data_IF_352857435683
#
_entry.id   IF_352857435683
#
_cell.length_a   1.000
_cell.length_b   1.000
_cell.length_c   1.000
_cell.angle_alpha   90.00
_cell.angle_beta   90.00
_cell.angle_gamma   90.00
#
_symmetry.space_group_name_H-M   'P 1'
#
loop_
_entity.id
_entity.type
_entity.pdbx_description
1 polymer ?
#
# COMPACT_ATOMS: atom_id res chain seq x y z
N UNK A 1 -53.01 18.76 -97.29
CA UNK A 1 -53.27 17.77 -96.20
C UNK A 1 -52.05 18.47 -94.93
N UNK A 2 -53.36 18.59 -93.50
CA UNK A 2 -52.76 19.88 -92.95
C UNK A 2 -51.90 18.93 -91.56
N UNK A 3 -50.90 19.33 -91.34
CA UNK A 3 -49.56 18.34 -90.55
C UNK A 3 -50.71 19.25 -89.33
N UNK A 4 -50.77 19.05 -87.72
CA UNK A 4 -50.79 19.86 -86.81
C UNK A 4 -49.59 19.66 -86.09
N UNK A 5 -48.86 20.50 -86.34
CA UNK A 5 -47.43 20.84 -85.22
C UNK A 5 -48.34 21.50 -83.75
N UNK A 6 -47.87 20.41 -82.82
CA UNK A 6 -47.51 20.27 -81.74
C UNK A 6 -46.98 19.32 -80.97
N UNK A 7 -46.20 19.79 -79.97
CA UNK A 7 -45.25 19.55 -78.94
C UNK A 7 -45.52 17.70 -78.50
N UNK A 8 -44.78 17.02 -78.97
CA UNK A 8 -45.08 15.74 -78.44
C UNK A 8 -44.79 15.21 -76.68
N UNK A 9 -45.73 15.00 -76.38
CA UNK A 9 -45.77 14.86 -74.64
C UNK A 9 -44.60 14.21 -74.22
N UNK A 10 -43.55 14.80 -73.64
CA UNK A 10 -42.80 14.55 -73.28
C UNK A 10 -43.03 13.60 -72.29
N UNK A 11 -42.15 12.47 -72.59
CA UNK A 11 -41.89 11.37 -71.69
C UNK A 11 -41.55 11.61 -70.10
N UNK A 12 -42.64 11.56 -69.04
CA UNK A 12 -42.64 11.36 -68.22
C UNK A 12 -41.20 11.01 -67.52
N UNK A 13 -39.86 11.80 -66.79
CA UNK A 13 -38.72 11.53 -66.28
C UNK A 13 -39.53 10.68 -65.23
N UNK A 14 -38.08 8.94 -65.53
CA UNK A 14 -37.94 7.79 -64.55
C UNK A 14 -37.68 8.09 -63.23
N UNK A 15 -37.36 9.66 -63.12
CA UNK A 15 -37.23 9.79 -61.38
C UNK A 15 -38.55 10.47 -60.90
N UNK A 16 -40.08 10.13 -61.99
CA UNK A 16 -41.13 11.07 -61.24
C UNK A 16 -42.19 10.27 -60.78
N UNK A 17 -42.74 9.91 -59.78
CA UNK A 17 -42.81 9.01 -58.71
C UNK A 17 -44.27 8.77 -59.84
N UNK A 18 -44.47 7.66 -59.68
CA UNK A 18 -45.79 6.84 -60.64
C UNK A 18 -46.66 6.72 -59.49
N UNK A 19 -48.15 7.67 -60.38
CA UNK A 19 -49.72 7.95 -59.90
C UNK A 19 -49.89 6.33 -59.19
N UNK A 20 -49.48 4.93 -60.49
CA UNK A 20 -50.22 4.00 -60.06
C UNK A 20 -49.64 3.25 -58.31
N UNK A 21 -48.37 3.73 -58.51
CA UNK A 21 -47.90 3.20 -56.98
C UNK A 21 -47.24 4.26 -56.43
N UNK A 22 -48.28 5.35 -55.93
CA UNK A 22 -47.82 6.26 -55.28
C UNK A 22 -47.45 6.31 -53.28
N UNK A 23 -47.96 5.55 -53.03
CA UNK A 23 -47.75 5.25 -51.69
C UNK A 23 -46.97 4.17 -51.22
N UNK A 24 -46.06 3.50 -52.27
CA UNK A 24 -45.38 2.87 -52.46
C UNK A 24 -43.84 3.85 -52.07
N UNK A 25 -43.87 4.41 -52.92
CA UNK A 25 -42.97 5.33 -53.51
C UNK A 25 -42.52 6.30 -52.96
N UNK A 26 -43.79 7.00 -51.91
CA UNK A 26 -43.89 8.00 -50.79
C UNK A 26 -43.34 7.43 -49.96
N UNK A 27 -43.31 6.32 -49.49
CA UNK A 27 -43.24 5.49 -48.33
C UNK A 27 -41.45 4.98 -48.17
N UNK A 28 -40.71 5.32 -49.59
CA UNK A 28 -39.24 5.12 -49.67
C UNK A 28 -39.02 6.85 -49.20
N UNK A 29 -39.45 7.83 -49.46
CA UNK A 29 -38.71 9.40 -49.33
C UNK A 29 -39.19 9.60 -47.97
N UNK A 30 -38.07 10.19 -47.43
CA UNK A 30 -38.20 10.28 -45.87
C UNK A 30 -39.12 10.87 -45.63
N UNK A 31 -39.60 12.40 -46.07
CA UNK A 31 -40.55 13.23 -45.65
C UNK A 31 -41.89 13.07 -45.57
N UNK A 32 -41.76 11.50 -45.78
CA UNK A 32 -43.66 11.26 -46.08
C UNK A 32 -43.23 9.19 -45.63
N UNK A 33 -42.45 8.94 -45.39
CA UNK A 33 -41.98 7.79 -44.24
C UNK A 33 -42.99 7.99 -42.96
N UNK A 34 -43.72 6.91 -42.99
CA UNK A 34 -44.63 6.36 -41.82
C UNK A 34 -43.49 5.73 -40.27
N UNK A 35 -42.86 4.97 -41.02
CA UNK A 35 -41.81 4.21 -40.15
C UNK A 35 -40.86 3.86 -40.95
N UNK A 36 -39.38 3.87 -40.41
CA UNK A 36 -38.13 3.77 -40.59
C UNK A 36 -37.94 2.21 -41.68
N UNK A 37 -37.44 2.53 -43.04
CA UNK A 37 -37.55 1.26 -43.54
C UNK A 37 -36.36 -0.05 -42.85
N UNK A 38 -36.26 -0.76 -43.51
CA UNK A 38 -35.29 -2.19 -42.73
C UNK A 38 -34.03 -1.93 -43.82
N UNK A 39 -34.53 -1.39 -44.91
CA UNK A 39 -33.12 -1.84 -45.86
C UNK A 39 -32.63 -0.14 -45.98
N UNK A 40 -31.45 0.00 -46.02
CA UNK A 40 -30.68 1.25 -46.19
C UNK A 40 -31.15 2.06 -47.31
N UNK A 41 -31.70 3.02 -47.26
CA UNK A 41 -32.22 4.42 -48.19
C UNK A 41 -31.06 5.27 -47.84
N UNK A 42 -30.58 5.52 -49.55
CA UNK A 42 -29.62 6.13 -49.72
C UNK A 42 -30.23 7.55 -49.82
N UNK A 43 -31.66 8.00 -49.56
CA UNK A 43 -32.09 9.22 -49.43
C UNK A 43 -32.06 9.98 -47.91
N UNK A 44 -31.94 9.02 -47.35
CA UNK A 44 -31.97 8.82 -45.93
C UNK A 44 -30.46 9.31 -45.15
N UNK A 45 -29.35 8.05 -45.89
CA UNK A 45 -28.23 8.35 -45.48
C UNK A 45 -27.40 10.17 -46.03
N UNK A 46 -27.95 10.30 -47.34
CA UNK A 46 -27.87 11.41 -47.63
C UNK A 46 -28.65 13.03 -46.77
N UNK A 47 -29.87 13.12 -46.28
CA UNK A 47 -30.11 13.48 -45.22
C UNK A 47 -29.28 13.55 -43.95
N UNK A 48 -28.99 12.15 -43.75
CA UNK A 48 -27.98 12.27 -42.30
C UNK A 48 -26.83 12.68 -42.47
N UNK A 49 -26.14 12.96 -43.19
CA UNK A 49 -25.13 13.39 -44.09
C UNK A 49 -25.62 15.12 -44.19
N UNK A 50 -26.55 15.30 -44.18
CA UNK A 50 -26.96 17.18 -44.16
C UNK A 50 -26.83 17.75 -42.74
N UNK A 51 -27.03 16.25 -41.43
CA UNK A 51 -27.12 17.20 -40.22
C UNK A 51 -25.35 17.34 -40.01
N UNK A 52 -24.93 17.23 -40.60
CA UNK A 52 -23.27 17.11 -40.46
C UNK A 52 -22.59 18.01 -41.59
N UNK A 53 -23.36 18.60 -42.46
CA UNK A 53 -22.49 19.63 -43.60
C UNK A 53 -23.10 20.91 -42.76
N UNK A 54 -21.64 21.45 -43.01
CA UNK A 54 -20.86 22.86 -42.52
C UNK A 54 -19.88 22.88 -41.63
N UNK A 55 -19.62 23.71 -41.23
CA UNK A 55 -19.02 24.90 -40.14
C UNK A 55 -18.60 23.67 -38.82
N UNK A 56 -17.51 23.20 -38.41
CA UNK A 56 -17.69 22.52 -36.95
C UNK A 56 -18.45 23.15 -36.18
N UNK A 57 -18.30 24.63 -36.48
CA UNK A 57 -19.06 25.61 -35.28
C UNK A 57 -20.51 25.64 -35.22
N UNK A 58 -21.30 25.19 -36.45
CA UNK A 58 -22.61 25.68 -37.09
C UNK A 58 -23.45 24.13 -36.73
N UNK A 59 -22.36 22.86 -36.55
CA UNK A 59 -22.86 22.00 -36.40
C UNK A 59 -23.13 21.62 -34.94
N UNK A 60 -21.83 22.02 -34.36
CA UNK A 60 -22.00 21.90 -32.81
C UNK A 60 -22.75 23.44 -31.95
N UNK A 61 -23.25 24.24 -32.90
CA UNK A 61 -24.90 25.15 -32.56
C UNK A 61 -25.64 24.83 -32.58
N UNK A 62 -25.60 24.04 -33.99
CA UNK A 62 -27.74 23.27 -34.39
C UNK A 62 -27.88 21.99 -33.14
N UNK A 63 -26.22 21.01 -32.77
CA UNK A 63 -26.99 20.28 -32.13
C UNK A 63 -26.73 20.64 -30.09
N UNK A 64 -26.50 22.02 -30.21
CA UNK A 64 -27.32 22.82 -28.91
C UNK A 64 -28.24 23.40 -28.74
N UNK A 65 -28.83 23.78 -30.10
CA UNK A 65 -30.26 23.89 -29.97
C UNK A 65 -30.86 22.79 -30.11
N UNK A 66 -30.90 21.94 -30.42
CA UNK A 66 -31.55 20.15 -30.09
C UNK A 66 -31.74 19.99 -29.00
N UNK A 67 -30.62 20.37 -28.10
CA UNK A 67 -30.12 19.85 -26.75
C UNK A 67 -31.31 20.85 -25.76
N UNK A 68 -31.47 22.16 -26.52
CA UNK A 68 -32.22 23.46 -25.84
C UNK A 68 -33.74 23.09 -26.01
N UNK A 69 -34.14 22.52 -27.27
CA UNK A 69 -35.59 22.38 -27.36
C UNK A 69 -35.84 20.38 -26.59
N UNK A 70 -34.77 19.57 -26.82
CA UNK A 70 -35.25 18.56 -25.80
C UNK A 70 -35.23 19.22 -24.35
N UNK A 71 -34.17 19.70 -23.78
CA UNK A 71 -34.56 20.45 -22.73
C UNK A 71 -35.48 21.13 -21.73
N UNK A 72 -36.31 21.73 -22.77
CA UNK A 72 -37.88 22.21 -22.91
C UNK A 72 -38.97 21.31 -22.76
N UNK A 73 -38.37 20.27 -23.24
CA UNK A 73 -39.61 19.09 -22.83
C UNK A 73 -39.49 18.25 -22.00
N UNK A 74 -38.61 18.71 -21.06
CA UNK A 74 -38.40 18.41 -19.40
C UNK A 74 -38.08 16.83 -19.25
N UNK A 75 -38.22 16.33 -18.23
CA UNK A 75 -37.93 15.38 -17.74
C UNK A 75 -37.57 14.27 -18.73
N UNK A 76 -38.90 13.95 -19.51
CA UNK A 76 -38.66 12.92 -20.73
C UNK A 76 -37.59 13.84 -21.72
N UNK A 77 -37.67 14.38 -21.95
CA UNK A 77 -36.51 14.70 -22.95
C UNK A 77 -34.82 14.97 -22.49
N UNK A 78 -34.54 14.79 -21.44
CA UNK A 78 -33.46 15.34 -20.57
C UNK A 78 -32.95 14.38 -20.90
N UNK A 79 -32.59 13.08 -21.34
CA UNK A 79 -32.15 11.79 -21.46
C UNK A 79 -31.53 12.02 -22.80
N UNK A 80 -32.10 12.63 -24.06
CA UNK A 80 -31.96 13.13 -25.32
C UNK A 80 -31.13 14.27 -25.48
N UNK A 81 -30.95 15.42 -24.00
CA UNK A 81 -30.58 16.07 -24.40
C UNK A 81 -29.09 16.26 -23.58
N UNK A 82 -28.83 15.65 -23.21
CA UNK A 82 -27.31 14.58 -22.70
C UNK A 82 -27.27 14.27 -23.98
N UNK A 83 -27.05 13.62 -24.80
CA UNK A 83 -26.96 12.77 -25.88
C UNK A 83 -26.31 13.95 -26.91
N UNK A 84 -27.66 15.15 -27.22
CA UNK A 84 -27.28 15.81 -28.57
C UNK A 84 -26.19 17.13 -27.72
N UNK A 85 -25.75 17.28 -26.32
CA UNK A 85 -24.73 18.48 -26.06
C UNK A 85 -23.56 17.15 -25.77
N UNK A 86 -23.41 16.05 -25.88
CA UNK A 86 -22.69 15.04 -25.91
C UNK A 86 -22.32 15.15 -27.48
N UNK A 87 -22.94 14.61 -28.36
CA UNK A 87 -22.18 15.26 -29.84
C UNK A 87 -21.68 16.59 -30.44
N UNK A 88 -22.65 17.47 -29.99
CA UNK A 88 -22.17 19.12 -29.32
C UNK A 88 -20.59 19.00 -29.15
N UNK A 89 -20.19 18.35 -28.31
CA UNK A 89 -19.12 18.33 -27.83
C UNK A 89 -18.32 17.53 -28.60
N UNK A 90 -18.55 16.44 -28.71
CA UNK A 90 -17.77 15.48 -29.76
C UNK A 90 -17.26 15.78 -31.41
N UNK A 91 -18.46 16.93 -31.49
CA UNK A 91 -17.51 17.57 -32.81
C UNK A 91 -16.28 18.62 -32.46
N UNK A 92 -15.80 18.80 -31.29
CA UNK A 92 -14.40 19.75 -30.87
C UNK A 92 -13.97 20.78 -31.83
N UNK A 93 -15.34 21.44 -31.64
CA UNK A 93 -15.24 22.91 -32.38
C UNK A 93 -14.24 23.91 -31.45
N UNK A 94 -13.64 25.13 -32.42
CA UNK A 94 -12.73 26.06 -31.87
C UNK A 94 -13.46 26.75 -30.71
N UNK A 95 -14.03 26.97 -30.66
CA UNK A 95 -14.92 28.21 -30.30
C UNK A 95 -15.45 27.60 -28.89
N UNK A 96 -14.56 28.04 -28.22
CA UNK A 96 -14.14 28.07 -25.99
C UNK A 96 -15.62 28.44 -25.52
N UNK A 97 -16.48 29.07 -26.31
CA UNK A 97 -17.62 29.97 -25.75
C UNK A 97 -18.80 28.75 -25.57
N UNK A 98 -19.01 28.18 -26.99
CA UNK A 98 -20.23 27.17 -27.31
C UNK A 98 -19.86 25.92 -26.15
N UNK A 99 -18.40 25.55 -26.56
CA UNK A 99 -18.16 24.46 -25.86
C UNK A 99 -18.59 24.54 -23.98
N UNK A 100 -18.25 26.23 -23.52
CA UNK A 100 -18.38 26.42 -22.39
C UNK A 100 -19.89 26.37 -22.25
N UNK A 101 -20.77 26.60 -22.99
CA UNK A 101 -22.56 26.99 -22.90
C UNK A 101 -23.01 24.95 -22.96
N UNK A 102 -22.05 24.52 -23.87
CA UNK A 102 -23.03 22.74 -23.64
C UNK A 102 -22.08 22.06 -22.41
N UNK A 103 -21.14 21.99 -22.17
CA UNK A 103 -21.19 22.31 -21.14
C UNK A 103 -21.43 22.23 -19.60
N UNK A 104 -22.00 23.56 -19.73
CA UNK A 104 -23.04 23.68 -18.56
C UNK A 104 -24.63 23.67 -18.87
N UNK A 105 -24.75 23.65 -19.95
CA UNK A 105 -26.11 22.67 -20.11
C UNK A 105 -26.33 21.81 -20.05
N UNK A 106 -25.12 21.06 -20.21
CA UNK A 106 -25.11 19.00 -19.95
C UNK A 106 -25.08 18.75 -17.96
N UNK A 107 -24.35 19.88 -17.30
CA UNK A 107 -24.16 19.76 -16.51
C UNK A 107 -25.65 20.06 -15.74
N UNK A 108 -26.24 21.09 -15.94
CA UNK A 108 -27.60 21.84 -15.92
C UNK A 108 -28.74 20.32 -16.01
N UNK A 109 -29.02 19.28 -17.34
CA UNK A 109 -29.74 18.42 -17.04
C UNK A 109 -29.06 17.35 -16.24
N UNK A 110 -28.04 17.07 -15.99
CA UNK A 110 -27.89 16.38 -14.96
C UNK A 110 -27.81 16.68 -13.64
N UNK A 111 -28.10 18.06 -13.61
CA UNK A 111 -28.39 18.67 -12.26
C UNK A 111 -30.01 18.24 -11.76
N UNK A 112 -30.99 18.51 -13.26
CA UNK A 112 -32.30 18.60 -12.93
C UNK A 112 -33.10 17.04 -13.04
N UNK A 113 -31.87 16.45 -13.44
CA UNK A 113 -32.13 14.59 -13.65
C UNK A 113 -31.82 13.68 -12.27
N UNK A 114 -31.80 14.78 -10.98
CA UNK A 114 -31.22 14.75 -9.41
C UNK A 114 -30.09 12.90 -9.77
N UNK A 115 -29.24 13.08 -10.58
CA UNK A 115 -28.75 12.16 -10.45
C UNK A 115 -27.50 12.03 -9.69
N UNK A 116 -27.46 12.85 -8.90
CA UNK A 116 -26.18 13.20 -7.90
C UNK A 116 -25.76 11.82 -6.93
N UNK A 117 -27.14 10.82 -6.42
CA UNK A 117 -26.93 10.22 -5.72
C UNK A 117 -26.33 8.96 -6.09
N UNK A 118 -26.35 8.87 -7.54
CA UNK A 118 -25.35 7.72 -7.94
C UNK A 118 -24.04 7.98 -8.39
N UNK A 119 -24.03 9.22 -8.58
CA UNK A 119 -22.62 9.93 -8.84
C UNK A 119 -21.73 9.72 -7.77
N UNK A 120 -21.98 10.07 -6.73
CA UNK A 120 -21.68 10.25 -5.52
C UNK A 120 -21.47 8.82 -4.78
N UNK A 121 -22.08 7.89 -4.87
CA UNK A 121 -22.14 6.29 -4.65
C UNK A 121 -20.81 5.83 -5.32
N UNK A 122 -20.84 6.04 -6.88
CA UNK A 122 -19.73 5.77 -7.65
C UNK A 122 -18.41 7.03 -7.30
N UNK A 123 -18.58 7.47 -6.77
CA UNK A 123 -17.44 8.21 -6.29
C UNK A 123 -16.90 7.77 -5.02
N UNK A 124 -17.40 7.26 -4.13
CA UNK A 124 -17.48 7.07 -2.81
C UNK A 124 -16.77 5.76 -3.14
N UNK A 125 -16.97 4.59 -4.48
CA UNK A 125 -17.02 3.41 -4.07
C UNK A 125 -15.31 3.55 -4.83
N UNK A 126 -15.00 4.37 -5.82
CA UNK A 126 -14.08 4.70 -5.70
C UNK A 126 -12.56 5.25 -5.42
N UNK A 127 -13.34 6.22 -4.07
CA UNK A 127 -12.27 6.69 -2.87
C UNK A 127 -12.22 5.58 -1.97
N UNK A 128 -13.07 4.56 -1.77
CA UNK A 128 -12.44 3.21 -0.97
C UNK A 128 -11.89 2.67 -1.31
N UNK A 129 -11.60 2.20 -2.71
CA UNK A 129 -10.78 1.52 -3.73
C UNK A 129 -9.34 2.30 -3.47
N UNK A 130 -9.15 3.62 -3.24
CA UNK A 130 -8.09 4.49 -3.39
C UNK A 130 -7.70 4.70 -2.06
N UNK A 131 -8.38 3.78 -0.92
CA UNK A 131 -7.95 3.65 1.17
C UNK A 131 -8.33 5.03 1.28
N UNK A 132 -9.01 5.97 0.67
CA UNK A 132 -9.05 7.38 1.35
C UNK A 132 -10.74 7.56 1.61
N UNK A 133 -10.99 6.97 2.70
CA UNK A 133 -11.70 6.11 3.70
C UNK A 133 -12.39 7.80 3.98
N UNK A 134 -12.23 8.50 4.46
CA UNK A 134 -12.63 9.84 4.88
C UNK A 134 -13.24 10.64 4.38
N UNK A 135 -12.83 10.41 2.78
CA UNK A 135 -13.53 11.28 2.01
C UNK A 135 -14.52 10.34 1.34
N UNK A 136 -14.51 9.05 1.23
CA UNK A 136 -15.50 8.36 1.03
C UNK A 136 -16.54 7.88 1.93
N UNK A 137 -16.64 8.46 2.94
CA UNK A 137 -17.78 8.59 3.61
C UNK A 137 -18.41 9.89 3.85
N UNK A 138 -17.46 11.18 3.31
CA UNK A 138 -17.82 12.79 3.55
C UNK A 138 -18.89 11.90 1.63
N UNK A 139 -18.66 11.63 0.65
CA UNK A 139 -19.23 11.06 -0.65
C UNK A 139 -20.51 10.18 0.02
N UNK A 140 -20.42 9.37 0.68
CA UNK A 140 -21.75 8.47 1.05
C UNK A 140 -22.53 9.45 1.90
N UNK A 141 -22.24 10.37 2.69
CA UNK A 141 -22.88 11.15 3.80
C UNK A 141 -23.99 12.20 3.19
N UNK A 142 -23.29 12.71 1.76
CA UNK A 142 -23.92 13.58 0.86
C UNK A 142 -24.98 12.88 0.14
N UNK A 143 -24.12 11.71 -0.40
CA UNK A 143 -25.48 10.75 -1.09
C UNK A 143 -26.68 10.57 -0.09
N UNK A 144 -26.98 10.43 0.84
CA UNK A 144 -28.15 9.45 2.08
C UNK A 144 -28.52 10.93 2.43
N UNK A 145 -27.93 12.28 2.14
CA UNK A 145 -28.48 13.62 2.34
C UNK A 145 -29.75 13.77 1.17
N UNK A 146 -29.64 13.24 0.12
CA UNK A 146 -30.20 13.21 -1.53
C UNK A 146 -31.52 12.11 -1.16
N UNK A 147 -30.56 10.89 -1.03
CA UNK A 147 -31.34 9.83 -0.83
C UNK A 147 -31.52 8.94 0.48
N UNK A 148 -31.93 9.26 1.36
CA UNK A 148 -31.63 8.35 2.85
C UNK A 148 -31.84 6.72 2.69
N UNK A 149 -32.95 6.43 2.03
CA UNK A 149 -33.20 5.49 2.17
C UNK A 149 -32.58 4.07 1.21
N UNK A 150 -31.25 4.94 0.45
CA UNK A 150 -30.63 4.61 -0.64
C UNK A 150 -29.51 3.04 0.39
N UNK A 151 -30.46 1.87 -0.14
CA UNK A 151 -29.50 0.57 0.76
C UNK A 151 -27.72 0.26 0.53
N UNK A 152 -27.54 0.85 -1.14
CA UNK A 152 -25.90 0.66 -1.21
C UNK A 152 -25.27 1.84 -0.32
N UNK A 153 -25.96 2.88 -0.45
CA UNK A 153 -24.61 3.85 0.12
C UNK A 153 -24.85 3.69 1.28
N UNK A 154 -25.60 3.29 2.23
CA UNK A 154 -25.70 2.81 3.60
C UNK A 154 -24.72 1.82 3.66
N UNK A 155 -24.66 0.68 3.13
CA UNK A 155 -23.94 -0.55 3.05
C UNK A 155 -22.44 0.02 2.74
N UNK A 156 -22.31 0.65 1.74
CA UNK A 156 -20.43 1.52 1.38
C UNK A 156 -20.65 2.17 2.89
N UNK A 157 -21.52 3.32 3.52
CA UNK A 157 -21.25 3.74 4.32
C UNK A 157 -20.52 2.67 5.60
N UNK A 158 -21.14 1.52 6.24
CA UNK A 158 -20.90 1.13 7.33
C UNK A 158 -19.62 0.60 6.82
N UNK A 159 -18.92 0.15 5.60
CA UNK A 159 -18.25 -0.64 5.19
C UNK A 159 -16.91 0.23 5.32
N UNK A 160 -17.10 1.50 4.99
CA UNK A 160 -15.86 2.96 5.25
C UNK A 160 -15.70 2.60 6.51
N UNK A 161 -16.57 2.88 7.49
CA UNK A 161 -16.24 3.08 8.91
C UNK A 161 -16.14 1.99 9.65
N UNK A 162 -16.40 0.85 9.40
CA UNK A 162 -15.66 -0.77 9.91
C UNK A 162 -14.25 -0.53 9.18
N UNK A 163 -14.04 -0.06 8.08
CA UNK A 163 -12.45 -0.12 7.77
C UNK A 163 -11.36 0.85 8.78
N UNK A 164 -12.20 2.38 8.26
CA UNK A 164 -11.67 3.38 9.47
C UNK A 164 -11.31 2.68 10.91
N UNK A 165 -12.33 2.28 11.99
CA UNK A 165 -12.05 1.53 12.78
C UNK A 165 -11.04 0.57 13.01
N UNK A 166 -11.17 -0.22 11.89
CA UNK A 166 -9.99 -1.64 12.19
C UNK A 166 -8.66 -0.23 11.80
N UNK A 167 -8.42 0.24 11.40
CA UNK A 167 -6.93 0.82 10.86
C UNK A 167 -7.06 1.63 12.00
N UNK A 168 -8.13 2.57 12.88
CA UNK A 168 -7.23 2.98 13.83
C UNK A 168 -7.04 1.94 15.17
N UNK A 169 -7.59 0.99 15.18
CA UNK A 169 -7.27 0.07 16.48
C UNK A 169 -6.09 -0.58 16.10
N UNK A 170 -5.91 -0.73 14.73
CA UNK A 170 -4.14 -1.27 14.61
C UNK A 170 -3.26 -0.35 14.76
N UNK A 171 -3.22 1.02 14.41
CA UNK A 171 -2.66 1.91 15.02
C UNK A 171 -2.40 2.31 16.05
N UNK A 172 -3.52 2.07 16.77
CA UNK A 172 -3.74 2.41 18.68
C UNK A 172 -2.81 0.78 19.38
N UNK A 173 -2.82 -0.01 18.87
CA UNK A 173 -2.26 -1.15 19.62
C UNK A 173 -0.66 -1.21 18.67
N UNK A 174 -0.07 -0.94 17.77
CA UNK A 174 1.62 -0.56 17.28
C UNK A 174 2.18 0.70 17.97
N UNK A 175 0.78 1.63 18.49
CA UNK A 175 1.40 3.18 19.05
C UNK A 175 1.59 2.06 20.84
N UNK A 176 1.07 1.49 21.05
CA UNK A 176 1.32 1.21 22.33
C UNK A 176 1.99 0.14 22.32
N UNK A 177 2.48 -0.76 21.27
CA UNK A 177 3.65 -1.69 21.24
C UNK A 177 4.49 -1.01 21.38
N UNK A 178 4.75 -0.06 19.87
CA UNK A 178 6.06 1.16 20.30
C UNK A 178 7.10 1.63 21.46
N UNK A 179 5.43 2.55 22.32
CA UNK A 179 5.66 3.28 23.74
C UNK A 179 6.25 2.09 24.25
N UNK A 180 5.77 0.68 24.80
CA UNK A 180 6.35 -0.41 25.60
C UNK A 180 7.59 -0.70 25.41
N UNK A 181 8.23 -0.59 24.23
CA UNK A 181 9.41 -1.01 23.70
C UNK A 181 10.26 0.39 24.02
N UNK A 182 9.76 1.62 23.28
CA UNK A 182 10.97 2.64 24.13
C UNK A 182 11.16 2.63 25.68
N UNK A 183 10.22 2.29 26.53
CA UNK A 183 9.90 2.44 28.13
C UNK A 183 10.88 1.43 28.45
N UNK A 184 11.00 0.11 27.56
CA UNK A 184 11.25 -0.72 27.97
C UNK A 184 13.41 -0.79 27.45
N UNK A 185 13.17 -0.18 26.98
CA UNK A 185 14.85 0.70 26.40
C UNK A 185 15.05 1.49 27.31
N UNK A 186 14.36 2.35 27.58
CA UNK A 186 14.97 3.68 28.80
C UNK A 186 15.42 2.80 29.72
N UNK A 187 14.53 1.71 30.18
CA UNK A 187 15.03 1.29 31.60
C UNK A 187 16.23 0.29 31.63
N UNK A 188 16.16 -0.51 30.27
CA UNK A 188 17.85 -0.72 30.10
C UNK A 188 18.44 0.24 30.26
N UNK A 189 18.58 1.27 29.14
CA UNK A 189 19.49 1.81 29.53
C UNK A 189 20.05 2.86 30.59
N UNK A 190 19.10 3.04 31.57
CA UNK A 190 19.23 3.46 32.88
C UNK A 190 19.55 2.03 33.94
N UNK A 191 19.97 1.36 33.62
CA UNK A 191 20.10 0.01 34.82
C UNK A 191 21.29 -0.11 33.80
N UNK A 192 22.00 0.06 33.05
CA UNK A 192 22.83 0.10 32.00
C UNK A 192 24.05 1.07 32.70
N UNK A 193 24.00 2.08 32.68
CA UNK A 193 24.61 3.38 33.24
C UNK A 193 24.52 3.28 35.29
N UNK A 194 23.49 2.55 35.66
CA UNK A 194 24.02 2.18 37.26
C UNK A 194 24.98 1.35 37.22
N UNK A 195 25.21 0.26 36.14
CA UNK A 195 25.79 -0.56 36.72
C UNK A 195 27.29 -0.51 36.02
N UNK A 196 27.56 0.73 35.27
CA UNK A 196 28.69 1.23 34.80
C UNK A 196 29.37 0.64 33.77
N UNK A 197 28.38 -0.33 32.79
CA UNK A 197 28.90 -0.94 32.00
C UNK A 197 29.25 -0.61 30.73
N UNK A 198 30.54 -1.04 30.40
CA UNK A 198 30.87 0.04 29.10
C UNK A 198 30.89 -1.08 27.78
N UNK A 199 30.51 -0.38 26.85
CA UNK A 199 30.32 -0.54 25.52
C UNK A 199 31.10 0.15 24.03
N UNK A 200 31.64 -0.89 23.44
CA UNK A 200 32.30 -0.37 22.05
C UNK A 200 31.50 -1.30 20.99
N UNK A 201 31.07 -0.72 20.18
CA UNK A 201 30.22 -0.43 19.11
C UNK A 201 31.01 -0.57 17.69
N UNK A 202 31.50 -1.16 17.15
CA UNK A 202 32.34 -1.63 15.99
C UNK A 202 30.92 -2.22 14.74
N UNK A 203 30.30 -3.06 14.86
CA UNK A 203 29.09 -2.94 13.90
C UNK A 203 27.68 -2.73 14.35
N UNK A 204 27.03 -2.26 13.75
CA UNK A 204 25.97 -1.21 14.38
C UNK A 204 24.57 -2.52 14.04
N UNK A 205 25.08 -3.37 12.69
CA UNK A 205 24.23 -4.25 12.55
C UNK A 205 23.94 -5.63 13.73
N UNK A 206 25.27 -5.95 14.24
CA UNK A 206 25.73 -7.13 15.22
C UNK A 206 24.88 -6.78 15.96
N UNK A 207 25.21 -5.23 16.59
CA UNK A 207 24.44 -4.26 17.64
C UNK A 207 23.06 -4.34 17.78
N UNK A 208 22.28 -4.58 16.72
CA UNK A 208 20.84 -4.25 16.71
C UNK A 208 20.19 -5.82 16.43
N UNK A 209 21.20 -6.60 16.61
CA UNK A 209 20.66 -7.97 16.84
C UNK A 209 20.99 -8.53 17.98
N UNK A 210 21.74 -7.96 19.07
CA UNK A 210 21.88 -8.48 20.47
C UNK A 210 20.68 -7.76 20.93
N UNK A 211 19.64 -9.15 21.38
CA UNK A 211 18.66 -8.27 22.57
C UNK A 211 19.07 -8.75 23.50
N UNK A 212 18.97 -7.36 24.05
CA UNK A 212 19.24 -7.81 25.78
C UNK A 212 18.03 -8.03 26.50
N UNK A 213 17.47 -8.57 27.29
CA UNK A 213 16.23 -8.73 28.08
C UNK A 213 16.18 -8.47 29.24
N UNK A 214 15.64 -7.56 29.71
CA UNK A 214 14.69 -7.17 31.00
C UNK A 214 13.58 -7.92 31.71
N UNK A 215 14.15 -8.88 32.42
CA UNK A 215 13.20 -9.03 33.57
C UNK A 215 12.64 -8.38 34.43
N UNK A 216 11.34 -7.83 34.11
CA UNK A 216 11.03 -7.13 35.01
C UNK A 216 10.34 -7.57 36.63
N UNK A 217 10.38 -8.55 36.89
CA UNK A 217 10.12 -8.73 38.16
C UNK A 217 10.91 -8.80 39.08
N UNK A 218 11.99 -9.40 38.28
CA UNK A 218 13.61 -9.50 39.52
C UNK A 218 14.53 -8.39 39.07
N UNK A 219 13.91 -7.33 37.90
CA UNK A 219 14.67 -6.06 37.43
C UNK A 219 16.19 -6.49 37.30
N UNK A 220 16.14 -7.88 37.05
CA UNK A 220 17.95 -7.93 36.18
C UNK A 220 17.47 -8.26 34.38
N UNK A 221 18.93 -8.27 33.94
CA UNK A 221 19.54 -8.15 32.72
C UNK A 221 19.60 -9.35 32.13
N UNK A 222 19.17 -9.89 31.13
CA UNK A 222 19.74 -10.97 30.34
C UNK A 222 20.74 -10.72 28.93
N UNK A 223 21.66 -11.00 29.39
CA UNK A 223 22.59 -10.61 28.30
C UNK A 223 22.96 -11.63 26.93
N UNK A 224 23.11 -11.57 25.52
CA UNK A 224 23.41 -12.67 25.13
C UNK A 224 25.09 -12.54 24.90
N UNK A 225 25.56 -14.00 24.93
CA UNK A 225 26.79 -14.28 25.76
C UNK A 225 27.55 -15.43 24.62
N UNK A 226 28.23 -14.64 23.90
CA UNK A 226 29.75 -15.94 23.24
C UNK A 226 30.65 -16.63 24.00
N UNK A 227 30.63 -18.26 24.39
CA UNK A 227 31.52 -18.60 24.40
C UNK A 227 32.25 -19.23 22.87
N UNK A 228 33.46 -18.51 23.30
CA UNK A 228 34.62 -19.13 22.45
C UNK A 228 35.71 -19.94 23.06
N UNK A 229 35.80 -20.83 21.84
CA UNK A 229 36.66 -22.51 22.66
C UNK A 229 37.71 -22.00 20.72
N UNK A 230 39.04 -21.65 21.50
CA UNK A 230 39.96 -21.53 19.96
C UNK A 230 40.46 -22.35 20.13
N UNK A 231 40.64 -23.16 20.86
CA UNK A 231 41.62 -24.21 20.58
C UNK A 231 40.81 -25.33 19.52
N UNK A 232 39.77 -25.91 19.20
CA UNK A 232 38.80 -25.88 18.74
C UNK A 232 38.16 -24.98 17.51
N UNK A 233 38.85 -23.86 17.18
CA UNK A 233 37.94 -22.99 16.66
C UNK A 233 36.06 -22.85 16.75
N UNK A 234 35.50 -23.88 17.41
CA UNK A 234 34.10 -23.96 17.88
C UNK A 234 33.82 -22.19 18.96
N UNK A 235 32.55 -22.16 18.61
CA UNK A 235 31.67 -21.29 19.24
C UNK A 235 30.54 -21.24 19.69
N UNK A 236 30.05 -21.33 21.19
CA UNK A 236 28.92 -21.63 21.38
C UNK A 236 27.94 -20.00 21.91
N UNK A 237 26.49 -19.93 21.03
CA UNK A 237 26.18 -18.67 21.26
C UNK A 237 24.90 -19.02 22.33
N UNK A 238 24.72 -18.59 24.13
CA UNK A 238 24.02 -18.34 24.82
C UNK A 238 23.08 -17.03 24.38
N UNK A 239 21.64 -17.13 24.21
CA UNK A 239 20.71 -16.09 23.62
C UNK A 239 20.27 -15.13 24.78
N UNK A 240 20.76 -15.72 26.37
CA UNK A 240 20.02 -15.00 27.48
C UNK A 240 21.15 -15.77 28.93
N UNK A 241 21.69 -14.76 28.75
CA UNK A 241 22.22 -15.12 30.06
C UNK A 241 21.93 -13.85 31.04
N UNK A 242 20.84 -14.52 32.63
CA UNK A 242 21.13 -13.68 33.50
C UNK A 242 21.87 -13.19 33.90
N UNK A 243 21.95 -12.05 34.20
CA UNK A 243 23.02 -11.79 34.85
C UNK A 243 23.52 -11.73 36.63
N UNK A 244 22.58 -12.73 37.39
CA UNK A 244 22.60 -13.28 38.70
C UNK A 244 23.27 -14.82 38.44
N UNK A 245 23.28 -15.14 37.03
CA UNK A 245 24.10 -16.85 37.44
C UNK A 245 24.97 -16.68 37.60
N UNK A 246 26.03 -17.80 38.00
CA UNK A 246 27.05 -18.33 37.53
C UNK A 246 27.47 -18.69 36.11
N UNK A 247 28.95 -18.65 35.89
CA UNK A 247 29.22 -19.22 34.57
C UNK A 247 29.02 -20.94 34.84
N UNK A 248 29.33 -21.18 36.15
CA UNK A 248 29.27 -22.70 36.38
C UNK A 248 27.95 -23.36 35.95
N UNK A 249 26.87 -22.34 36.55
CA UNK A 249 25.79 -23.00 36.39
C UNK A 249 25.12 -23.09 34.72
N UNK A 250 25.69 -21.99 34.00
CA UNK A 250 25.37 -22.52 32.79
C UNK A 250 26.52 -23.52 31.88
N UNK A 251 27.97 -23.66 32.37
CA UNK A 251 28.54 -24.13 32.12
C UNK A 251 28.00 -26.05 32.05
N UNK A 252 27.56 -26.31 33.77
CA UNK A 252 27.26 -27.61 33.89
C UNK A 252 26.15 -27.64 33.14
N UNK A 253 25.29 -26.97 32.13
CA UNK A 253 24.45 -27.95 31.64
C UNK A 253 24.66 -27.75 29.84
N UNK A 254 25.58 -26.29 29.83
CA UNK A 254 25.99 -27.25 28.27
C UNK A 254 27.20 -28.27 28.42
N UNK A 255 28.30 -28.79 28.98
CA UNK A 255 28.78 -29.66 29.14
C UNK A 255 28.21 -31.11 30.13
N UNK A 256 26.87 -31.29 29.99
CA UNK A 256 26.09 -32.16 31.08
C UNK A 256 26.88 -33.58 30.05
N UNK A 257 26.70 -33.52 28.60
CA UNK A 257 27.02 -34.28 27.80
C UNK A 257 28.27 -33.76 27.14
N UNK A 258 29.35 -34.69 26.96
CA UNK A 258 30.26 -34.46 26.21
C UNK A 258 30.47 -33.63 24.88
N UNK A 259 31.03 -32.79 24.45
CA UNK A 259 30.62 -31.89 23.23
C UNK A 259 31.14 -33.20 21.97
N UNK A 260 30.70 -33.11 20.96
CA UNK A 260 30.63 -33.68 19.71
C UNK A 260 32.25 -33.75 19.63
N UNK A 261 32.82 -32.61 19.38
CA UNK A 261 34.41 -31.96 18.95
C UNK A 261 35.51 -31.88 20.13
N UNK A 262 35.09 -32.56 21.21
CA UNK A 262 35.61 -32.76 22.11
C UNK A 262 35.98 -34.38 22.53
N UNK A 263 36.66 -34.80 21.31
CA UNK A 263 37.11 -36.42 21.04
C UNK A 263 37.96 -36.90 22.20
N UNK A 264 38.69 -35.96 23.03
CA UNK A 264 39.55 -36.36 23.98
C UNK A 264 38.64 -36.01 25.98
N UNK A 265 37.69 -35.67 25.54
CA UNK A 265 36.53 -35.31 26.90
C UNK A 265 37.93 -34.50 27.77
N UNK A 266 38.31 -33.53 27.40
CA UNK A 266 38.97 -32.63 28.19
C UNK A 266 38.37 -31.13 28.48
N UNK A 267 37.32 -31.14 27.86
CA UNK A 267 36.23 -29.72 28.28
C UNK A 267 35.43 -30.12 29.42
N UNK A 268 36.21 -30.50 30.70
CA UNK A 268 35.08 -31.28 31.95
C UNK A 268 35.03 -29.71 32.62
N UNK A 269 34.09 -29.84 34.11
CA UNK A 269 33.85 -28.85 34.86
C UNK A 269 35.06 -28.71 35.54
N UNK A 270 36.00 -29.49 35.80
CA UNK A 270 37.19 -29.31 36.68
C UNK A 270 38.66 -29.02 35.99
N UNK A 271 38.26 -29.17 34.53
CA UNK A 271 39.33 -28.81 33.60
C UNK A 271 39.10 -27.65 32.85
N UNK A 272 37.92 -26.93 33.20
CA UNK A 272 38.05 -25.71 32.31
C UNK A 272 38.48 -24.45 32.79
N UNK A 273 38.56 -23.14 31.98
CA UNK A 273 38.98 -22.08 32.71
C UNK A 273 38.67 -20.92 31.94
N UNK A 274 37.99 -19.63 32.54
CA UNK A 274 37.16 -18.67 31.65
C UNK A 274 38.09 -17.83 31.64
N UNK A 275 38.59 -16.89 30.36
CA UNK A 275 38.92 -15.86 30.51
C UNK A 275 37.97 -14.47 30.02
N UNK A 276 38.18 -13.30 29.58
CA UNK A 276 37.75 -12.67 28.64
C UNK A 276 39.26 -11.58 28.02
N UNK A 277 38.70 -10.90 27.04
CA UNK A 277 39.99 -10.05 26.67
C UNK A 277 39.79 -8.37 27.31
N UNK A 278 40.82 -8.21 28.06
CA UNK A 278 40.11 -6.75 28.34
C UNK A 278 41.18 -5.79 27.06
N UNK A 279 40.62 -5.04 26.01
CA UNK A 279 40.85 -4.19 25.15
C UNK A 279 41.13 -3.24 25.99
N UNK A 280 41.24 -2.30 27.10
CA UNK A 280 40.99 -1.20 27.87
C UNK A 280 42.78 -0.22 27.67
N UNK A 281 43.53 -1.12 27.21
CA UNK A 281 44.89 -0.89 27.04
C UNK A 281 45.72 -0.72 25.48
N UNK A 282 46.93 -0.45 25.42
CA UNK A 282 47.71 -0.27 24.39
C UNK A 282 47.71 -1.74 23.56
N UNK A 283 47.24 -3.01 24.54
CA UNK A 283 47.81 -4.64 23.92
C UNK A 283 46.57 -5.00 24.68
N UNK A 284 45.32 -6.07 24.02
CA UNK A 284 44.78 -6.63 24.87
C UNK A 284 45.33 -7.39 25.84
N UNK A 285 44.78 -8.32 26.53
CA UNK A 285 45.18 -8.86 27.65
C UNK A 285 44.43 -9.64 28.10
N UNK A 286 44.62 -11.45 28.75
CA UNK A 286 43.46 -12.22 28.91
C UNK A 286 43.24 -12.10 30.47
N UNK A 287 42.55 -11.73 30.99
CA UNK A 287 42.21 -11.76 32.51
C UNK A 287 41.23 -13.02 33.27
N UNK A 288 41.70 -13.83 33.72
CA UNK A 288 41.17 -15.15 34.42
C UNK A 288 39.74 -14.63 34.82
N UNK A 289 38.93 -15.48 35.07
CA UNK A 289 37.35 -15.69 35.53
C UNK A 289 37.59 -17.09 36.69
N UNK A 290 36.85 -16.55 37.83
CA UNK A 290 36.35 -17.87 38.70
C UNK A 290 35.06 -18.30 37.84
N UNK A 291 34.53 -19.51 37.95
CA UNK A 291 33.47 -20.02 37.76
C UNK A 291 32.31 -19.60 38.58
N UNK A 292 32.33 -19.43 39.59
CA UNK A 292 31.23 -19.43 40.97
C UNK A 292 30.84 -17.99 40.54
N UNK A 293 31.56 -17.05 40.12
CA UNK A 293 31.44 -15.41 39.52
C UNK A 293 29.83 -15.13 39.29
N UNK A 294 29.27 -14.17 39.07
CA UNK A 294 27.47 -13.75 38.46
C UNK A 294 28.23 -13.13 37.03
N UNK A 295 27.64 -13.48 35.98
CA UNK A 295 28.03 -12.59 35.18
C UNK A 295 28.01 -10.95 35.39
N UNK A 296 26.83 -10.71 36.53
CA UNK A 296 26.86 -9.00 36.26
C UNK A 296 27.69 -8.30 36.97
N UNK A 297 28.73 -8.81 37.82
CA UNK A 297 29.67 -8.67 38.45
C UNK A 297 30.73 -8.42 37.40
N UNK A 298 31.25 -9.09 36.44
CA UNK A 298 32.29 -9.12 35.52
C UNK A 298 31.83 -7.81 34.96
N UNK A 299 30.59 -8.07 34.20
CA UNK A 299 30.15 -6.99 32.99
C UNK A 299 30.20 -5.38 33.88
N UNK A 300 30.31 -5.38 35.13
CA UNK A 300 30.93 -4.09 35.51
C UNK A 300 32.12 -3.99 35.99
N UNK A 301 32.90 -4.75 35.90
CA UNK A 301 34.09 -4.26 35.76
C UNK A 301 34.81 -3.21 35.36
N UNK A 302 35.50 -2.32 35.35
CA UNK A 302 36.11 -1.17 34.28
C UNK A 302 37.22 -1.92 33.30
N UNK A 303 37.55 -3.17 33.31
CA UNK A 303 38.55 -3.77 32.23
C UNK A 303 37.76 -5.06 31.40
N UNK A 304 36.27 -4.72 31.79
CA UNK A 304 35.57 -5.46 30.54
C UNK A 304 34.77 -4.26 29.74
N UNK A 305 34.71 -5.20 28.51
CA UNK A 305 34.20 -3.81 27.29
C UNK A 305 33.44 -5.23 26.44
N UNK A 306 31.65 -4.84 26.37
CA UNK A 306 30.96 -5.28 25.83
C UNK A 306 31.15 -4.94 24.16
N UNK A 307 31.38 -5.82 23.50
CA UNK A 307 31.37 -5.18 21.75
C UNK A 307 30.75 -6.14 21.28
N UNK A 308 29.65 -5.21 20.56
CA UNK A 308 28.50 -4.96 19.87
C UNK A 308 27.30 -5.36 20.59
N UNK A 309 27.20 -4.92 21.90
CA UNK A 309 25.99 -5.61 22.38
C UNK A 309 26.00 -6.86 23.12
N UNK A 310 27.00 -7.48 22.31
CA UNK A 310 27.36 -9.80 23.17
C UNK A 310 28.46 -9.21 23.57
N UNK A 311 28.24 -10.40 25.06
CA UNK A 311 29.36 -10.02 25.70
C UNK A 311 29.91 -11.95 25.43
N UNK A 312 31.48 -11.75 25.16
CA UNK A 312 32.23 -12.73 24.75
C UNK A 312 33.38 -13.29 26.03
N UNK A 313 33.67 -15.07 26.21
CA UNK A 313 34.51 -14.99 27.00
C UNK A 313 35.22 -15.97 26.29
N UNK A 314 36.06 -16.11 26.93
CA UNK A 314 36.98 -17.61 26.07
C UNK A 314 37.75 -18.64 27.18
N UNK A 315 36.98 -20.21 26.86
CA UNK A 315 37.19 -20.76 27.18
C UNK A 315 38.32 -21.52 27.34
N UNK A 316 39.04 -22.42 27.96
CA UNK A 316 40.01 -22.95 27.59
C UNK A 316 40.60 -24.35 28.32
N UNK A 317 41.20 -25.37 28.41
CA UNK A 317 41.38 -26.19 28.77
C UNK A 317 42.50 -26.35 29.84
N UNK A 318 42.70 -26.88 30.82
CA UNK A 318 43.74 -26.76 31.62
C UNK A 318 45.19 -27.68 31.03
N UNK A 319 44.61 -28.59 30.79
CA UNK A 319 45.48 -29.71 30.56
C UNK A 319 45.85 -29.70 28.91
N UNK A 320 45.26 -29.14 28.41
CA UNK A 320 45.88 -28.50 27.12
C UNK A 320 47.05 -27.71 26.75
N UNK A 321 48.42 -27.88 26.11
CA UNK A 321 49.09 -27.22 25.51
C UNK A 321 49.26 -26.37 25.00
N UNK A 322 47.71 -26.25 24.02
CA UNK A 322 47.25 -25.15 23.49
C UNK A 322 47.42 -23.73 24.62
N UNK A 323 46.85 -23.74 26.06
CA UNK A 323 46.76 -22.93 26.35
C UNK A 323 47.97 -21.97 26.67
N UNK A 324 49.11 -22.70 26.70
CA UNK A 324 50.24 -21.57 27.05
C UNK A 324 50.62 -21.36 26.06
N UNK A 325 50.94 -21.41 25.22
CA UNK A 325 50.95 -21.14 23.34
C UNK A 325 49.69 -19.74 23.59
N UNK A 326 48.25 -19.86 23.53
CA UNK A 326 47.51 -19.56 23.24
C UNK A 326 47.36 -17.78 24.43
N UNK A 327 48.76 -18.38 25.82
CA UNK A 327 48.15 -16.92 26.63
C UNK A 327 49.48 -16.16 26.46
N UNK A 328 50.32 -16.91 25.42
CA UNK A 328 51.38 -16.80 25.28
C UNK A 328 51.50 -15.47 24.04
N UNK A 329 50.79 -15.71 23.39
CA UNK A 329 50.13 -14.47 22.38
C UNK A 329 49.78 -13.28 23.29
N UNK A 330 49.19 -13.23 23.95
CA UNK A 330 48.40 -11.85 24.73
C UNK A 330 49.45 -11.36 25.55
N UNK A 331 50.99 -11.72 26.34
CA UNK A 331 51.79 -11.38 27.11
C UNK A 331 52.83 -11.07 26.64
N UNK A 332 52.84 -10.32 24.91
CA UNK A 332 54.20 -9.81 23.61
C UNK A 332 53.96 -8.63 24.30
#
# INVERSE_FOLDING_TARGET
MSTPAGPTPNARPSWALDAENLDAAMSEVPLFMKELPTEENDTLAALQSLVYDGTPEEIAENFKNQGNEAYGRGRAGFADAIKFYTQALDVECQDQKLNEACYANRAAVNLELQNYGKALYRSAKALFALDRLDEALDCCDHALAVDPENRAVIQERERCQKRIDLIAEKKRKEEEKKRKEKEKKEKIDKMVKERKIKFEVTDETVAKTAQIQLDEETNTLSWPVFFLYPEHKESDYIQAFNETNTFQDHLEVMFEQPAPWDAKQEYTMDNIEIYFENTTGLRPTLVKIGKKLQLGKILSLDKYTIINGVASFIILSKTSPFKEEFLGRYKK
#
